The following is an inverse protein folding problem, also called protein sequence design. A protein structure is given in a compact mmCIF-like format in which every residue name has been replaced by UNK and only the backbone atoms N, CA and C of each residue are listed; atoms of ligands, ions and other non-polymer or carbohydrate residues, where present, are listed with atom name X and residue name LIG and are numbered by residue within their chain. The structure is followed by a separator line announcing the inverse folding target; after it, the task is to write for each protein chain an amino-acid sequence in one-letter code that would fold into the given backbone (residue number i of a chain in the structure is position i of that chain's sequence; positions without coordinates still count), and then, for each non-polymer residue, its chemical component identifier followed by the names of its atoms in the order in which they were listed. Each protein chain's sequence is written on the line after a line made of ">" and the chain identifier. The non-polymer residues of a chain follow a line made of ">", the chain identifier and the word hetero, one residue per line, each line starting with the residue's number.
data_IF_062334375021
#
_entry.id   IF_062334375021
#
_cell.length_a   1.000
_cell.length_b   1.000
_cell.length_c   1.000
_cell.angle_alpha   90.00
_cell.angle_beta   90.00
_cell.angle_gamma   90.00
#
_symmetry.space_group_name_H-M   'P 1'
#
loop_
_entity.id
_entity.type
_entity.pdbx_description
1 polymer ?
#
# COMPACT_ATOMS: atom_id res chain seq x y z
N UNK A 1 70.50 33.62 12.69
CA UNK A 1 69.43 33.01 13.58
C UNK A 1 68.25 33.77 13.15
N UNK A 2 67.95 34.37 12.01
CA UNK A 2 66.69 34.85 11.29
C UNK A 2 65.94 34.40 10.72
N UNK A 3 66.94 33.55 9.53
CA UNK A 3 66.09 33.48 8.60
C UNK A 3 64.32 32.33 8.58
N UNK A 4 64.90 31.61 9.48
CA UNK A 4 63.60 30.70 9.96
C UNK A 4 62.47 31.25 10.50
N UNK A 5 62.49 32.51 11.33
CA UNK A 5 61.78 33.97 11.80
C UNK A 5 60.97 34.24 10.68
N UNK A 6 61.98 35.04 9.67
CA UNK A 6 60.80 35.72 8.67
C UNK A 6 60.51 34.70 7.98
N UNK A 7 60.61 33.62 7.61
CA UNK A 7 59.81 32.31 6.63
C UNK A 7 58.88 31.85 7.67
N UNK A 8 58.64 31.89 8.48
CA UNK A 8 57.61 31.70 9.45
C UNK A 8 56.78 32.83 9.45
N UNK A 9 57.36 34.00 9.63
CA UNK A 9 56.15 35.10 9.60
C UNK A 9 55.21 35.41 8.27
N UNK A 10 56.42 35.16 7.28
CA UNK A 10 55.87 35.11 5.65
C UNK A 10 54.84 34.49 5.17
N UNK A 11 54.82 33.03 5.63
CA UNK A 11 53.86 31.69 5.98
C UNK A 11 52.44 32.28 6.98
N UNK A 12 52.70 32.69 7.93
CA UNK A 12 51.66 33.52 8.49
C UNK A 12 50.40 34.22 7.80
N UNK A 13 51.40 35.40 7.41
CA UNK A 13 50.91 36.90 6.52
C UNK A 13 50.41 35.95 5.37
N UNK A 14 50.84 35.12 4.31
CA UNK A 14 49.91 34.06 3.24
C UNK A 14 48.84 33.78 4.06
N UNK A 15 48.80 32.56 5.10
CA UNK A 15 47.89 31.92 5.73
C UNK A 15 46.65 33.27 6.15
N UNK A 16 47.14 34.23 6.28
CA UNK A 16 46.03 35.30 6.79
C UNK A 16 45.49 35.95 5.73
N UNK A 17 46.39 36.06 4.67
CA UNK A 17 45.62 36.75 3.66
C UNK A 17 44.70 35.77 2.64
N UNK A 18 45.24 34.73 2.81
CA UNK A 18 43.79 33.90 1.87
C UNK A 18 42.65 33.10 2.89
N UNK A 19 42.75 33.10 4.19
CA UNK A 19 41.51 33.22 4.69
C UNK A 19 40.70 34.22 5.08
N UNK A 20 40.89 35.29 4.36
CA UNK A 20 39.98 36.45 4.53
C UNK A 20 39.84 37.15 2.86
N UNK A 21 39.80 36.64 2.28
CA UNK A 21 39.47 36.83 0.65
C UNK A 21 38.31 37.50 0.36
N UNK A 22 36.89 36.90 1.00
CA UNK A 22 35.48 37.28 0.41
C UNK A 22 34.96 37.12 2.54
N UNK A 23 33.83 38.19 2.14
CA UNK A 23 33.01 38.35 3.20
C UNK A 23 32.27 37.41 4.03
N UNK A 24 31.87 37.25 5.09
CA UNK A 24 31.09 35.97 5.82
C UNK A 24 29.70 35.87 4.82
N UNK A 25 29.24 35.01 4.88
CA UNK A 25 27.96 34.48 3.83
C UNK A 25 28.52 35.01 1.99
N UNK A 26 30.00 34.63 1.49
CA UNK A 26 31.18 34.46 0.71
C UNK A 26 31.48 33.64 0.59
N UNK A 27 31.52 32.62 -1.24
CA UNK A 27 32.73 31.77 -1.26
C UNK A 27 33.29 32.57 -2.64
N UNK A 28 35.04 31.90 -2.60
CA UNK A 28 35.69 32.37 -3.52
C UNK A 28 35.64 31.47 -5.03
N UNK A 29 35.20 31.62 -6.23
CA UNK A 29 35.12 31.40 -7.16
C UNK A 29 36.22 31.19 -7.76
N UNK A 30 37.10 30.24 -7.89
CA UNK A 30 38.25 30.06 -9.14
C UNK A 30 37.94 30.43 -10.43
N UNK A 31 37.16 29.97 -10.77
CA UNK A 31 36.32 30.41 -11.94
C UNK A 31 36.51 31.47 -12.22
N UNK A 32 35.76 32.38 -11.87
CA UNK A 32 35.31 33.93 -11.94
C UNK A 32 36.09 34.92 -10.94
N UNK A 33 36.90 34.04 -10.59
CA UNK A 33 38.03 35.64 -9.70
C UNK A 33 37.47 36.24 -8.83
N UNK A 34 36.43 36.00 -8.14
CA UNK A 34 35.24 36.82 -7.43
C UNK A 34 34.58 35.99 -6.45
N UNK A 35 34.31 37.06 -5.29
CA UNK A 35 33.48 36.62 -3.99
C UNK A 35 31.92 36.32 -4.57
N UNK A 36 31.49 34.98 -4.65
CA UNK A 36 30.21 34.89 -5.11
C UNK A 36 29.45 34.91 -3.36
N UNK A 37 27.87 35.24 -3.56
CA UNK A 37 27.16 35.30 -2.49
C UNK A 37 26.72 34.25 -2.04
N UNK A 38 26.62 33.57 -1.10
CA UNK A 38 25.70 32.38 -0.70
C UNK A 38 24.28 32.40 -1.51
N UNK A 39 23.11 31.25 -0.96
CA UNK A 39 21.99 31.78 -0.65
C UNK A 39 21.34 32.61 0.12
N UNK A 40 20.75 33.39 0.54
CA UNK A 40 20.25 33.91 1.06
C UNK A 40 19.52 33.27 2.64
N UNK A 41 19.46 31.67 2.20
CA UNK A 41 18.95 30.98 3.32
C UNK A 41 20.26 30.23 4.31
N UNK A 42 21.88 30.85 3.62
CA UNK A 42 23.00 30.22 4.01
C UNK A 42 23.66 31.53 5.21
N UNK A 43 24.27 31.13 6.05
CA UNK A 43 25.01 32.21 6.55
C UNK A 43 26.82 31.85 5.82
N UNK A 44 27.04 30.42 5.82
CA UNK A 44 28.32 30.13 4.89
C UNK A 44 27.41 28.88 4.41
N UNK A 45 28.01 28.75 2.89
CA UNK A 45 28.14 28.03 2.34
C UNK A 45 29.37 27.15 1.34
N UNK A 46 29.15 25.95 0.83
CA UNK A 46 30.29 25.78 -0.43
C UNK A 46 30.14 25.58 -1.54
N UNK A 47 29.34 26.07 -2.30
CA UNK A 47 28.40 26.54 -3.58
C UNK A 47 27.15 27.34 -3.16
N UNK A 48 27.40 27.98 -4.31
CA UNK A 48 26.34 29.27 -4.67
C UNK A 48 24.62 28.33 -4.32
N UNK A 49 24.09 27.06 -4.11
CA UNK A 49 23.12 26.79 -4.24
C UNK A 49 22.71 26.79 -3.28
N UNK A 50 20.92 26.70 -3.06
CA UNK A 50 19.84 26.49 -1.68
C UNK A 50 20.41 25.49 -0.79
N UNK A 51 21.08 24.12 -1.34
CA UNK A 51 21.09 22.98 -1.11
C UNK A 51 22.80 22.78 -0.24
N UNK A 52 23.43 23.89 -0.22
CA UNK A 52 25.06 24.02 -0.02
C UNK A 52 25.15 24.72 1.30
N UNK A 53 24.38 24.77 2.00
CA UNK A 53 24.60 25.33 3.53
C UNK A 53 25.31 24.92 4.34
N UNK A 54 26.54 25.31 4.57
CA UNK A 54 27.44 25.05 5.94
C UNK A 54 26.62 25.20 7.48
N UNK A 55 26.34 26.49 7.75
CA UNK A 55 25.63 26.70 8.27
C UNK A 55 24.28 27.58 7.72
N UNK A 56 23.41 27.91 9.05
CA UNK A 56 22.37 28.18 7.87
C UNK A 56 21.81 29.77 8.77
N UNK A 57 21.35 30.40 7.49
CA UNK A 57 21.12 31.89 8.23
C UNK A 57 20.15 32.18 9.79
N UNK A 58 19.81 33.55 10.12
CA UNK A 58 19.89 34.06 11.06
C UNK A 58 17.97 33.47 11.22
N UNK A 59 17.95 32.65 12.41
CA UNK A 59 16.48 32.02 12.66
C UNK A 59 16.14 30.69 11.56
N UNK A 60 16.76 30.06 10.78
CA UNK A 60 16.77 29.43 10.51
C UNK A 60 17.34 27.78 10.72
N UNK A 61 17.29 26.65 10.62
CA UNK A 61 17.60 25.70 11.24
C UNK A 61 18.15 24.33 10.57
N UNK A 62 18.97 23.71 10.32
CA UNK A 62 19.26 22.44 9.70
C UNK A 62 18.69 21.56 9.40
N UNK A 63 17.66 21.19 8.18
CA UNK A 63 16.38 19.84 8.40
C UNK A 63 17.46 18.62 8.30
N UNK A 64 16.71 17.79 8.70
CA UNK A 64 16.72 16.53 9.35
C UNK A 64 16.81 15.65 7.88
N UNK A 65 16.45 15.82 7.03
CA UNK A 65 16.94 15.07 5.58
C UNK A 65 18.17 15.43 4.67
N UNK A 66 18.52 16.81 4.81
CA UNK A 66 19.76 16.78 4.47
C UNK A 66 20.23 18.26 5.15
N UNK A 67 21.64 18.05 5.81
CA UNK A 67 22.55 18.37 6.77
C UNK A 67 22.74 19.89 5.94
N UNK A 68 22.88 20.04 4.55
CA UNK A 68 23.62 20.89 3.70
C UNK A 68 22.26 22.09 3.68
N UNK A 69 20.79 22.11 3.67
CA UNK A 69 19.77 22.58 3.51
C UNK A 69 19.46 23.02 4.71
N UNK A 70 18.67 24.16 4.82
CA UNK A 70 18.12 25.32 5.76
C UNK A 70 16.68 25.35 5.87
N UNK A 71 15.86 25.56 7.01
CA UNK A 71 14.48 25.37 7.29
C UNK A 71 14.29 26.40 8.31
N UNK A 72 13.19 27.23 8.05
CA UNK A 72 12.43 28.02 8.84
C UNK A 72 11.88 27.23 9.98
N UNK A 73 11.03 26.15 9.71
CA UNK A 73 10.30 25.50 10.52
C UNK A 73 10.65 23.89 10.49
N UNK A 74 10.76 22.97 11.32
CA UNK A 74 11.30 21.62 11.44
C UNK A 74 9.48 21.59 11.17
N UNK A 75 9.97 20.33 10.63
CA UNK A 75 9.12 19.46 9.94
C UNK A 75 8.27 18.62 10.80
N UNK A 76 6.71 18.04 10.72
CA UNK A 76 5.85 17.13 11.42
C UNK A 76 7.13 15.79 11.96
N UNK A 77 6.72 15.59 12.71
CA UNK A 77 7.83 14.12 13.44
C UNK A 77 9.26 14.89 13.49
N UNK A 78 9.31 15.83 14.11
CA UNK A 78 10.97 16.79 13.98
C UNK A 78 10.25 17.20 15.09
N UNK A 79 12.09 17.64 15.70
CA UNK A 79 12.09 18.50 17.01
C UNK A 79 13.45 19.79 16.92
N UNK A 80 13.34 20.80 17.42
CA UNK A 80 14.79 21.49 17.51
C UNK A 80 15.73 20.97 18.39
N UNK A 81 16.49 20.23 18.08
CA UNK A 81 17.53 20.31 19.08
C UNK A 81 18.50 21.25 19.76
N UNK A 82 19.38 21.50 20.24
CA UNK A 82 20.17 22.39 21.00
C UNK A 82 20.91 23.15 20.37
N UNK A 83 21.57 22.20 18.75
CA UNK A 83 22.57 22.72 17.45
C UNK A 83 21.60 23.48 16.68
N UNK A 84 20.47 23.62 16.97
CA UNK A 84 19.45 24.43 15.79
C UNK A 84 19.09 23.64 14.73
N UNK A 85 19.42 22.50 15.15
CA UNK A 85 18.98 21.15 13.56
C UNK A 85 17.71 20.75 13.82
N UNK A 86 17.06 20.66 13.41
CA UNK A 86 15.86 19.68 12.73
C UNK A 86 16.10 17.85 13.00
N UNK A 87 15.73 18.03 13.98
CA UNK A 87 15.86 15.71 14.48
C UNK A 87 15.08 15.21 13.99
N UNK A 88 14.65 13.77 13.37
CA UNK A 88 13.70 12.99 13.77
C UNK A 88 13.35 12.54 14.88
N UNK A 89 12.18 12.73 15.31
CA UNK A 89 11.21 11.40 16.29
C UNK A 89 11.67 10.16 15.89
N UNK A 90 12.26 9.27 17.16
CA UNK A 90 12.62 7.70 16.44
C UNK A 90 11.31 7.00 17.03
N UNK A 91 10.50 7.46 17.91
CA UNK A 91 9.27 6.62 18.28
C UNK A 91 8.31 6.65 17.08
N UNK A 92 7.97 5.35 16.77
CA UNK A 92 7.00 4.69 15.65
C UNK A 92 6.23 5.32 15.54
N UNK A 93 5.29 6.62 14.87
CA UNK A 93 4.04 6.48 14.99
C UNK A 93 3.75 8.34 16.05
N UNK A 94 5.21 8.85 16.44
CA UNK A 94 4.60 9.86 17.39
C UNK A 94 5.20 11.34 15.86
N UNK A 95 4.30 12.22 16.09
CA UNK A 95 4.58 13.74 15.39
C UNK A 95 4.99 14.40 16.40
N UNK A 96 5.09 14.42 17.80
CA UNK A 96 6.09 15.32 18.56
C UNK A 96 6.66 14.83 19.77
N UNK A 97 7.85 15.18 19.90
CA UNK A 97 8.69 14.44 20.65
C UNK A 97 9.52 15.70 21.09
N UNK A 98 10.16 15.20 22.67
CA UNK A 98 10.96 16.27 23.10
C UNK A 98 12.83 15.66 22.42
N UNK A 99 13.61 16.44 23.24
CA UNK A 99 15.04 16.29 23.39
C UNK A 99 15.65 14.98 24.01
N UNK A 100 14.81 14.46 24.64
CA UNK A 100 15.01 13.11 25.03
C UNK A 100 14.59 11.79 24.33
N UNK A 101 13.81 12.54 23.38
CA UNK A 101 13.12 11.18 21.96
C UNK A 101 11.99 10.76 23.07
N UNK A 102 11.15 11.74 24.13
CA UNK A 102 10.04 11.16 24.43
C UNK A 102 8.56 11.63 23.72
N UNK A 103 7.89 10.92 23.59
CA UNK A 103 6.87 11.18 22.50
C UNK A 103 5.92 11.99 23.31
N UNK A 104 5.40 12.89 22.80
CA UNK A 104 4.48 13.90 23.64
C UNK A 104 3.21 13.99 23.06
N UNK A 105 3.05 13.66 21.64
CA UNK A 105 1.83 13.60 20.27
C UNK A 105 2.00 12.65 19.37
N UNK A 106 0.97 11.72 19.44
CA UNK A 106 1.46 10.60 18.53
C UNK A 106 0.18 10.97 17.05
N UNK A 107 0.73 10.41 16.23
CA UNK A 107 -0.27 10.73 14.79
C UNK A 107 -1.50 10.27 15.34
N UNK A 108 -2.84 10.49 13.96
CA UNK A 108 -4.47 10.90 14.37
C UNK A 108 -4.87 9.30 14.71
N UNK A 109 -3.58 8.42 14.63
CA UNK A 109 -4.70 7.12 14.46
C UNK A 109 -4.18 5.95 15.54
N UNK A 110 -2.89 6.64 16.17
CA UNK A 110 -2.24 6.54 17.80
C UNK A 110 -1.80 6.95 19.04
N UNK A 111 -2.62 6.15 19.85
CA UNK A 111 -2.64 6.44 21.42
C UNK A 111 -1.46 6.76 22.03
N UNK A 112 -1.30 7.87 22.74
CA UNK A 112 0.31 7.76 23.78
C UNK A 112 0.37 6.63 24.99
N UNK A 113 1.12 5.80 24.49
CA UNK A 113 1.17 5.04 25.85
C UNK A 113 2.82 5.77 26.74
N UNK A 114 2.42 6.64 27.28
CA UNK A 114 3.37 7.78 28.17
C UNK A 114 3.87 6.54 29.39
N UNK A 115 3.99 5.14 29.90
CA UNK A 115 4.31 4.30 30.77
C UNK A 115 5.85 3.75 29.87
N UNK A 116 5.43 3.62 28.57
CA UNK A 116 6.64 2.52 27.61
C UNK A 116 7.11 3.34 26.58
N UNK A 117 6.81 5.24 26.46
CA UNK A 117 7.17 5.98 25.70
C UNK A 117 7.19 5.35 24.03
N UNK A 118 5.71 4.88 24.02
CA UNK A 118 5.49 4.29 22.58
C UNK A 118 4.22 4.93 22.28
N UNK A 119 3.85 5.51 20.77
CA UNK A 119 2.32 5.61 20.22
C UNK A 119 1.63 4.04 19.65
N UNK A 120 0.83 3.83 20.59
CA UNK A 120 0.43 2.67 19.49
C UNK A 120 -0.50 2.40 19.42
N UNK A 121 -0.94 2.13 18.46
CA UNK A 121 -1.62 2.00 17.24
C UNK A 121 -3.17 2.18 18.05
N UNK A 122 -3.81 2.94 17.68
CA UNK A 122 -5.74 2.76 18.36
C UNK A 122 -6.42 1.80 17.52
N UNK A 123 -7.48 0.72 18.48
CA UNK A 123 -7.91 -0.25 17.95
C UNK A 123 -8.52 0.78 16.93
N UNK A 124 -8.81 -0.12 15.94
CA UNK A 124 -9.57 0.91 14.61
C UNK A 124 -8.63 1.19 12.97
N UNK A 125 -7.45 1.55 13.51
CA UNK A 125 -6.30 1.99 12.68
C UNK A 125 -5.98 0.98 12.25
N UNK A 126 -5.62 0.62 10.87
CA UNK A 126 -4.32 -0.15 10.36
C UNK A 126 -2.66 0.84 10.36
N UNK A 127 -2.03 0.31 10.41
CA UNK A 127 -0.67 1.03 9.98
C UNK A 127 -0.71 0.87 8.39
N UNK A 128 0.22 1.68 7.29
CA UNK A 128 0.10 1.70 6.23
C UNK A 128 0.54 0.07 5.58
N UNK A 129 1.22 -0.48 6.48
CA UNK A 129 1.92 -1.91 6.67
C UNK A 129 1.03 -3.11 6.81
N UNK A 130 -0.09 -2.80 7.51
CA UNK A 130 -1.08 -3.85 7.44
C UNK A 130 -2.50 -3.81 6.75
N UNK A 131 -3.02 -4.06 5.94
CA UNK A 131 -4.03 -3.76 4.81
C UNK A 131 -5.73 -3.82 5.47
N UNK A 132 -5.57 -4.31 6.52
CA UNK A 132 -7.16 -5.07 6.67
C UNK A 132 -7.42 -4.69 8.47
N UNK A 133 -8.50 -4.21 8.76
CA UNK A 133 -8.75 -4.77 10.11
C UNK A 133 -9.89 -5.61 10.51
N UNK A 134 -9.94 -6.36 11.47
CA UNK A 134 -10.65 -7.43 12.21
C UNK A 134 -11.67 -6.89 12.28
N UNK A 135 -12.96 -7.79 11.94
CA UNK A 135 -14.52 -7.07 12.19
C UNK A 135 -14.89 -7.35 13.87
N UNK A 136 -16.32 -7.64 14.02
CA UNK A 136 -17.17 -6.63 14.89
C UNK A 136 -17.05 -7.25 16.62
N UNK A 137 -16.22 -8.23 16.42
CA UNK A 137 -16.60 -8.81 18.61
C UNK A 137 -14.64 -8.34 18.48
N UNK A 138 -14.44 -7.33 20.00
CA UNK A 138 -14.08 -7.35 20.65
C UNK A 138 -12.03 -7.13 20.44
N UNK A 139 -11.76 -7.44 19.27
CA UNK A 139 -10.46 -7.58 19.29
C UNK A 139 -10.06 -6.80 18.06
N UNK A 140 -10.28 -5.52 17.41
CA UNK A 140 -10.38 -4.59 16.36
C UNK A 140 -8.62 -4.95 16.27
N UNK A 141 -8.17 -6.02 15.80
CA UNK A 141 -6.54 -6.08 15.34
C UNK A 141 -6.38 -6.17 13.69
N UNK A 142 -5.23 -5.33 13.49
CA UNK A 142 -5.06 -5.09 12.19
C UNK A 142 -3.77 -7.03 11.96
N UNK A 143 -4.47 -6.81 10.80
CA UNK A 143 -4.00 -7.96 10.07
C UNK A 143 -3.48 -7.73 8.31
N UNK A 144 -2.31 -8.33 8.15
CA UNK A 144 -1.97 -8.80 6.80
C UNK A 144 -2.78 -9.46 6.08
N UNK A 145 -3.67 -10.55 6.53
CA UNK A 145 -4.21 -11.20 5.86
C UNK A 145 -5.50 -12.27 6.92
N UNK A 146 -7.04 -11.49 6.42
CA UNK A 146 -8.15 -12.27 6.87
C UNK A 146 -7.80 -13.66 7.59
N UNK A 147 -8.40 -14.02 8.71
CA UNK A 147 -8.78 -15.24 9.03
C UNK A 147 -9.72 -15.86 7.89
N UNK A 148 -9.05 -17.46 8.38
CA UNK A 148 -10.28 -18.53 7.43
C UNK A 148 -11.68 -17.62 7.29
N UNK A 149 -12.19 -17.22 8.44
CA UNK A 149 -14.02 -17.07 8.44
C UNK A 149 -13.89 -15.72 8.31
N UNK A 150 -12.76 -14.90 7.76
CA UNK A 150 -13.35 -13.62 7.28
C UNK A 150 -12.95 -13.57 5.96
N UNK A 151 -13.50 -12.82 5.02
CA UNK A 151 -12.78 -12.09 3.86
C UNK A 151 -12.38 -10.81 3.73
N UNK A 152 -11.38 -10.65 2.25
CA UNK A 152 -10.78 -9.40 2.34
C UNK A 152 -12.05 -8.32 1.58
N UNK A 153 -12.85 -7.08 2.63
CA UNK A 153 -13.70 -6.13 1.92
C UNK A 153 -12.18 -5.04 1.59
N UNK A 154 -11.49 -4.97 0.35
CA UNK A 154 -10.91 -4.05 -0.48
C UNK A 154 -11.32 -2.26 -0.31
N UNK A 155 -12.59 -2.41 -0.29
CA UNK A 155 -12.86 -0.87 -0.45
C UNK A 155 -12.86 -0.53 1.14
N UNK A 156 -13.58 -1.38 1.84
CA UNK A 156 -13.42 -1.13 3.44
C UNK A 156 -12.25 -1.14 4.25
N UNK A 157 -11.37 -1.70 3.55
CA UNK A 157 -10.18 -1.96 4.47
C UNK A 157 -10.22 -2.76 5.66
N UNK A 158 -11.55 -3.57 5.39
CA UNK A 158 -11.62 -4.55 6.41
C UNK A 158 -12.27 -5.94 6.38
N UNK A 159 -11.59 -6.67 7.22
CA UNK A 159 -11.86 -8.37 7.61
C UNK A 159 -13.23 -8.21 8.21
N UNK A 160 -14.26 -8.02 6.37
CA UNK A 160 -15.76 -8.80 7.06
C UNK A 160 -16.15 -10.26 7.35
N UNK A 161 -16.79 -10.58 8.97
CA UNK A 161 -17.33 -11.78 8.72
C UNK A 161 -17.76 -12.60 7.57
N UNK A 162 -17.36 -13.65 6.97
CA UNK A 162 -17.99 -14.25 6.01
C UNK A 162 -19.05 -14.62 6.54
N UNK A 163 -20.51 -13.93 6.45
CA UNK A 163 -21.49 -13.90 7.10
C UNK A 163 -21.63 -15.27 6.55
N UNK A 164 -21.62 -16.09 7.21
CA UNK A 164 -22.44 -17.75 7.01
C UNK A 164 -23.13 -17.35 6.16
N UNK A 165 -23.16 -17.60 5.23
CA UNK A 165 -24.01 -17.72 3.72
C UNK A 165 -24.57 -19.48 4.30
N UNK A 166 -25.31 -19.44 4.61
CA UNK A 166 -26.07 -20.67 5.03
C UNK A 166 -26.34 -21.43 3.75
N UNK A 167 -25.93 -20.90 2.54
CA UNK A 167 -25.50 -21.98 1.55
C UNK A 167 -24.15 -22.94 1.63
N UNK A 168 -23.38 -22.07 2.00
CA UNK A 168 -21.59 -22.76 2.51
C UNK A 168 -21.70 -23.93 4.20
N UNK A 169 -22.60 -24.02 4.81
CA UNK A 169 -23.39 -25.30 5.34
C UNK A 169 -23.09 -26.54 4.85
N UNK A 170 -23.90 -26.27 3.69
CA UNK A 170 -24.26 -27.64 2.29
C UNK A 170 -23.37 -28.02 1.99
N UNK A 171 -21.58 -27.43 2.10
CA UNK A 171 -20.67 -27.70 0.90
C UNK A 171 -19.87 -29.18 1.40
N UNK A 172 -20.11 -29.48 2.90
CA UNK A 172 -19.95 -30.56 3.23
C UNK A 172 -20.50 -31.96 2.49
N UNK A 173 -21.56 -31.73 1.35
CA UNK A 173 -22.69 -32.89 0.77
C UNK A 173 -22.75 -31.77 -0.81
N UNK A 174 -21.87 -31.08 -0.91
CA UNK A 174 -21.66 -30.68 -2.57
C UNK A 174 -21.52 -31.88 -3.61
N UNK A 175 -22.33 -32.61 -3.92
CA UNK A 175 -22.51 -33.88 -5.17
C UNK A 175 -22.87 -32.71 -6.60
N UNK A 176 -21.85 -32.97 -6.99
CA UNK A 176 -22.44 -32.17 -8.90
C UNK A 176 -23.40 -33.71 -9.41
N UNK A 177 -24.06 -33.47 -9.84
CA UNK A 177 -25.28 -34.54 -10.17
C UNK A 177 -25.57 -34.27 -11.56
N UNK A 178 -24.87 -33.48 -12.02
CA UNK A 178 -25.40 -33.07 -13.58
C UNK A 178 -24.17 -33.30 -14.42
N UNK A 179 -25.02 -33.80 -15.46
CA UNK A 179 -24.05 -34.68 -16.62
C UNK A 179 -22.72 -33.34 -16.92
N UNK A 180 -22.02 -33.93 -16.99
CA UNK A 180 -20.60 -32.95 -17.40
C UNK A 180 -20.52 -32.74 -19.05
N UNK A 181 -20.58 -31.52 -19.19
CA UNK A 181 -20.28 -31.49 -20.63
C UNK A 181 -18.91 -30.78 -21.04
N UNK A 182 -18.23 -29.55 -20.15
CA UNK A 182 -17.12 -29.51 -20.38
C UNK A 182 -16.33 -29.25 -19.14
N UNK A 183 -14.70 -29.24 -19.24
CA UNK A 183 -13.59 -29.34 -18.21
C UNK A 183 -12.60 -27.98 -18.84
N UNK A 184 -12.55 -26.97 -17.86
CA UNK A 184 -11.98 -26.30 -18.44
C UNK A 184 -10.95 -26.05 -16.84
N UNK A 185 -9.42 -26.10 -17.07
CA UNK A 185 -8.61 -25.28 -16.24
C UNK A 185 -8.47 -24.24 -16.08
N UNK A 186 -8.97 -23.46 -14.71
CA UNK A 186 -8.89 -21.51 -14.45
C UNK A 186 -7.36 -21.87 -14.44
N UNK A 187 -6.56 -22.65 -13.56
CA UNK A 187 -5.22 -22.10 -13.17
C UNK A 187 -4.44 -23.37 -12.90
N UNK A 188 -3.48 -23.79 -12.45
CA UNK A 188 -2.60 -24.86 -11.57
C UNK A 188 -2.99 -25.58 -10.98
N UNK A 189 -4.27 -25.35 -10.15
CA UNK A 189 -4.92 -25.66 -9.07
C UNK A 189 -6.26 -26.30 -8.79
N UNK A 190 -6.74 -25.19 -10.49
CA UNK A 190 -8.73 -25.64 -10.34
C UNK A 190 -8.81 -25.66 -11.36
N UNK A 191 -10.10 -26.05 -11.77
CA UNK A 191 -10.81 -26.39 -12.66
C UNK A 191 -12.65 -26.18 -12.41
N UNK A 192 -12.83 -25.92 -13.88
CA UNK A 192 -14.30 -25.63 -13.91
C UNK A 192 -15.29 -26.60 -14.92
N UNK A 193 -16.20 -27.33 -14.42
CA UNK A 193 -17.12 -28.25 -14.79
C UNK A 193 -18.16 -27.75 -15.36
N UNK A 194 -18.19 -27.41 -16.55
CA UNK A 194 -19.60 -27.03 -16.99
C UNK A 194 -20.54 -27.93 -17.33
N UNK A 195 -21.82 -28.29 -16.71
CA UNK A 195 -22.65 -29.34 -16.85
C UNK A 195 -24.12 -28.68 -17.14
N UNK A 196 -24.84 -29.91 -17.53
CA UNK A 196 -26.41 -29.66 -18.11
C UNK A 196 -27.39 -28.48 -16.99
N UNK A 197 -28.10 -27.88 -18.26
CA UNK A 197 -29.18 -26.69 -17.15
C UNK A 197 -28.35 -25.65 -16.36
N UNK A 198 -27.32 -25.12 -17.36
CA UNK A 198 -26.63 -24.11 -16.87
C UNK A 198 -25.82 -23.97 -15.24
N UNK A 199 -25.58 -25.36 -15.28
CA UNK A 199 -24.50 -25.37 -14.09
C UNK A 199 -23.19 -25.74 -14.20
N UNK A 200 -22.27 -24.90 -13.53
CA UNK A 200 -21.11 -24.77 -13.13
C UNK A 200 -20.96 -24.92 -11.86
N UNK A 201 -19.57 -26.02 -11.66
CA UNK A 201 -19.12 -26.49 -10.88
C UNK A 201 -17.36 -25.96 -10.49
N UNK A 202 -16.95 -25.34 -9.41
CA UNK A 202 -15.18 -25.20 -9.36
C UNK A 202 -14.50 -26.08 -8.63
N UNK A 203 -13.89 -26.89 -8.86
CA UNK A 203 -13.32 -28.10 -8.24
C UNK A 203 -11.56 -27.65 -8.08
N UNK A 204 -11.13 -28.22 -7.16
CA UNK A 204 -9.40 -28.05 -6.44
C UNK A 204 -8.91 -29.33 -7.40
N UNK A 205 -7.30 -29.18 -7.56
CA UNK A 205 -6.68 -30.49 -7.95
C UNK A 205 -6.47 -31.40 -8.02
N UNK A 206 -7.63 -31.85 -6.37
CA UNK A 206 -8.08 -33.36 -6.25
C UNK A 206 -9.60 -33.50 -6.18
N UNK A 207 -9.89 -33.00 -7.65
CA UNK A 207 -11.43 -33.09 -8.07
C UNK A 207 -12.54 -33.00 -6.93
N UNK A 208 -12.08 -32.39 -5.68
CA UNK A 208 -12.88 -31.85 -4.72
C UNK A 208 -14.14 -30.42 -5.33
N UNK A 209 -15.22 -30.70 -5.42
CA UNK A 209 -15.81 -29.61 -5.41
C UNK A 209 -16.05 -28.17 -4.46
N UNK A 210 -15.36 -27.58 -4.72
CA UNK A 210 -15.76 -26.35 -4.06
C UNK A 210 -16.91 -25.11 -4.31
N UNK A 211 -17.23 -25.19 -4.88
CA UNK A 211 -18.36 -24.81 -5.54
C UNK A 211 -19.48 -25.02 -6.37
N UNK A 212 -20.80 -24.84 -6.41
CA UNK A 212 -21.58 -25.16 -7.51
C UNK A 212 -22.65 -23.96 -7.69
N UNK A 213 -22.69 -23.38 -9.15
CA UNK A 213 -23.71 -22.34 -9.28
C UNK A 213 -24.18 -22.79 -10.49
N UNK A 214 -25.88 -22.36 -10.47
CA UNK A 214 -26.63 -22.40 -11.20
C UNK A 214 -26.92 -20.81 -11.85
N UNK A 215 -26.52 -20.95 -13.36
CA UNK A 215 -26.67 -19.52 -13.65
C UNK A 215 -28.29 -19.28 -14.05
N UNK A 216 -28.96 -20.18 -14.51
CA UNK A 216 -30.26 -20.24 -14.69
C UNK A 216 -31.34 -21.35 -14.27
N UNK A 217 -32.21 -21.66 -13.69
CA UNK A 217 -32.84 -22.66 -12.89
C UNK A 217 -34.25 -22.77 -14.01
N UNK A 218 -33.34 -23.79 -14.89
CA UNK A 218 -34.45 -24.01 -16.19
C UNK A 218 -35.65 -24.83 -15.55
N UNK A 219 -36.74 -24.63 -15.15
CA UNK A 219 -37.78 -25.51 -15.13
C UNK A 219 -38.17 -26.51 -16.25
N UNK A 220 -38.13 -27.82 -15.79
CA UNK A 220 -38.42 -28.64 -16.71
C UNK A 220 -37.25 -29.31 -17.70
N UNK A 221 -35.81 -28.98 -17.84
CA UNK A 221 -35.12 -28.65 -18.30
C UNK A 221 -35.08 -30.24 -19.32
N UNK A 222 -35.37 -31.36 -18.40
CA UNK A 222 -34.98 -32.64 -19.00
C UNK A 222 -36.33 -33.27 -20.37
N UNK A 223 -37.28 -32.44 -20.00
CA UNK A 223 -38.36 -32.08 -21.21
C UNK A 223 -38.06 -31.27 -22.33
N UNK A 224 -37.68 -30.68 -21.79
CA UNK A 224 -37.52 -29.12 -23.31
C UNK A 224 -36.11 -29.12 -23.59
N UNK A 225 -34.87 -29.46 -23.37
CA UNK A 225 -33.64 -29.45 -24.14
C UNK A 225 -33.11 -30.86 -23.60
N UNK A 226 -33.64 -32.03 -23.55
CA UNK A 226 -32.54 -33.10 -23.43
C UNK A 226 -33.22 -34.03 -24.10
N UNK A 227 -32.97 -35.10 -25.31
CA UNK A 227 -33.41 -36.24 -25.67
C UNK A 227 -32.75 -37.70 -25.31
N UNK A 228 -33.27 -37.95 -24.70
CA UNK A 228 -32.07 -39.37 -24.62
C UNK A 228 -31.37 -39.38 -23.20
N UNK A 229 -31.12 -38.58 -22.90
CA UNK A 229 -30.34 -37.57 -21.64
C UNK A 229 -29.54 -36.32 -22.54
N UNK A 230 -29.23 -36.61 -23.13
CA UNK A 230 -28.38 -35.37 -24.26
C UNK A 230 -29.15 -34.46 -24.48
N UNK A 231 -27.91 -33.24 -24.28
CA UNK A 231 -28.57 -31.54 -24.93
C UNK A 231 -28.96 -31.79 -26.48
N UNK A 232 -29.95 -31.23 -26.87
CA UNK A 232 -30.64 -30.84 -28.40
C UNK A 232 -29.84 -29.49 -28.67
N UNK A 233 -29.52 -28.54 -27.89
CA UNK A 233 -29.10 -27.25 -27.63
C UNK A 233 -27.94 -26.97 -26.53
N UNK A 234 -27.23 -26.80 -26.75
CA UNK A 234 -26.14 -26.37 -25.97
C UNK A 234 -26.51 -25.25 -25.13
N UNK A 235 -27.00 -24.96 -24.20
CA UNK A 235 -27.49 -23.88 -23.48
C UNK A 235 -26.27 -23.43 -22.56
N UNK A 236 -25.31 -24.08 -21.83
CA UNK A 236 -24.39 -24.03 -21.51
C UNK A 236 -22.84 -23.63 -22.23
N UNK A 237 -22.36 -22.40 -22.13
CA UNK A 237 -21.03 -22.23 -22.66
C UNK A 237 -20.03 -21.67 -21.73
N UNK A 238 -19.09 -21.68 -22.60
CA UNK A 238 -17.76 -21.14 -21.91
C UNK A 238 -16.62 -20.61 -23.05
N UNK A 239 -16.51 -19.01 -22.90
CA UNK A 239 -15.30 -18.07 -23.76
C UNK A 239 -14.52 -17.76 -23.16
N UNK A 240 -13.22 -18.27 -23.26
CA UNK A 240 -12.13 -17.40 -22.24
C UNK A 240 -12.85 -17.70 -20.48
N UNK A 241 -12.27 -16.28 -19.89
CA UNK A 241 -12.80 -16.60 -18.38
C UNK A 241 -14.28 -16.25 -18.13
N UNK A 242 -14.94 -16.56 -18.71
CA UNK A 242 -16.35 -16.30 -18.97
C UNK A 242 -17.29 -17.71 -19.11
N UNK A 243 -18.04 -17.86 -17.96
CA UNK A 243 -19.20 -18.70 -18.41
C UNK A 243 -20.46 -18.33 -18.62
N UNK A 244 -21.76 -18.85 -19.51
CA UNK A 244 -22.48 -18.18 -19.86
C UNK A 244 -23.63 -19.53 -19.99
N UNK A 245 -25.02 -19.15 -19.87
CA UNK A 245 -26.06 -19.84 -20.25
C UNK A 245 -26.93 -18.93 -21.16
N UNK A 246 -27.32 -19.50 -21.99
CA UNK A 246 -28.21 -19.27 -23.05
C UNK A 246 -29.37 -20.54 -22.83
N UNK A 247 -30.81 -19.70 -22.32
CA UNK A 247 -32.30 -20.50 -22.21
C UNK A 247 -32.65 -19.50 -22.52
N UNK A 248 -33.82 -20.04 -23.66
CA UNK A 248 -35.18 -18.78 -23.84
C UNK A 248 -34.82 -17.38 -24.72
N UNK A 249 -35.13 -16.88 -24.47
CA UNK A 249 -34.34 -15.10 -24.24
C UNK A 249 -33.73 -14.43 -23.50
N UNK A 250 -33.02 -15.72 -22.26
CA UNK A 250 -32.53 -14.66 -21.24
C UNK A 250 -30.64 -15.10 -21.63
N UNK A 251 -29.61 -14.42 -22.00
CA UNK A 251 -28.40 -14.63 -21.71
C UNK A 251 -27.76 -14.43 -20.44
N UNK A 252 -27.09 -15.15 -19.72
CA UNK A 252 -26.27 -14.76 -18.46
C UNK A 252 -25.04 -14.76 -18.62
N UNK A 253 -24.25 -13.92 -17.99
CA UNK A 253 -23.10 -14.54 -18.15
C UNK A 253 -22.33 -14.48 -16.81
N UNK A 254 -21.52 -14.63 -16.34
CA UNK A 254 -20.35 -14.74 -14.91
C UNK A 254 -19.30 -14.87 -15.33
N UNK A 255 -18.56 -14.18 -14.35
CA UNK A 255 -17.00 -14.19 -14.91
C UNK A 255 -16.43 -15.09 -13.61
N UNK A 256 -15.74 -16.26 -14.39
CA UNK A 256 -15.41 -17.58 -13.54
C UNK A 256 -14.05 -16.82 -12.48
N UNK A 257 -13.23 -16.24 -12.97
CA UNK A 257 -12.33 -15.68 -11.68
C UNK A 257 -12.82 -14.34 -10.71
N UNK A 258 -13.61 -13.87 -11.25
CA UNK A 258 -14.45 -12.68 -10.08
C UNK A 258 -15.51 -13.29 -9.19
N UNK A 259 -15.98 -14.27 -9.36
CA UNK A 259 -17.54 -14.87 -8.88
C UNK A 259 -18.32 -13.93 -8.47
N UNK A 260 -18.66 -12.58 -8.94
CA UNK A 260 -19.27 -11.89 -8.05
C UNK A 260 -19.50 -10.92 -9.56
N UNK A 261 -19.49 -10.81 -10.82
CA UNK A 261 -19.98 -10.28 -11.94
C UNK A 261 -21.12 -10.77 -12.56
N UNK A 262 -22.17 -10.62 -12.98
CA UNK A 262 -23.42 -11.22 -13.52
C UNK A 262 -23.61 -10.28 -14.46
N UNK A 263 -23.48 -10.38 -15.82
CA UNK A 263 -24.39 -9.61 -17.02
C UNK A 263 -25.38 -10.42 -17.30
N UNK A 264 -26.42 -9.45 -17.28
CA UNK A 264 -28.03 -9.47 -17.88
C UNK A 264 -28.00 -9.16 -18.57
N UNK A 265 -28.37 -9.69 -19.87
CA UNK A 265 -29.18 -9.00 -20.83
C UNK A 265 -30.09 -10.27 -21.33
N UNK A 266 -31.54 -9.43 -21.37
CA UNK A 266 -32.71 -9.71 -21.99
C UNK A 266 -32.34 -9.63 -23.73
N UNK A 267 -32.49 -10.89 -24.55
CA UNK A 267 -32.48 -11.08 -25.89
C UNK A 267 -33.88 -10.50 -26.12
N UNK A 268 -33.97 -9.49 -27.04
CA UNK A 268 -35.20 -9.04 -27.61
C UNK A 268 -34.79 -10.01 -29.30
N UNK A 269 -35.81 -11.05 -29.47
CA UNK A 269 -35.32 -11.63 -30.55
C UNK A 269 -37.18 -11.11 -30.74
#
# INVERSE_FOLDING_TARGET
>A
MNYKIIIIIFLCAIKISICNICKSNQIYSLIDQSCLQCSDLCSSCFNTSDSACINCGDRLFKSSDDSSTCVQKCSKNEFLNENFECVKCQIYGCVKCNTNQICDQCEQNFKLDKANNQCILMNNVCPFLTNFIQGPSNLKQCNNQCPQSFYQNMEAQICEETVKCIQIQESQNLSFTQRVIQIQPINEDQYIIVGNACTFALLDNNWKVINTQILQNITNYEQIYTYNGNELTQESFVVGNQGGCIAGSRLLVMNLLKKLNYFSKILLI
#
